data_IF_895303627463
#
_entry.id   IF_895303627463
#
_cell.length_a   1.000
_cell.length_b   1.000
_cell.length_c   1.000
_cell.angle_alpha   90.00
_cell.angle_beta   90.00
_cell.angle_gamma   90.00
#
_symmetry.space_group_name_H-M   'P 1'
#
loop_
_entity.id
_entity.type
_entity.pdbx_description
1 polymer ?
#
# COMPACT_ATOMS: atom_id res chain seq x y z
N UNK A 1 -30.50 44.73 -45.79
CA UNK A 1 -30.47 42.84 -45.08
C UNK A 1 -29.37 42.51 -45.35
N UNK A 2 -28.37 41.87 -44.83
CA UNK A 2 -27.63 40.88 -44.87
C UNK A 2 -26.90 40.66 -43.63
N UNK A 3 -26.74 40.44 -42.99
CA UNK A 3 -25.79 40.76 -41.97
C UNK A 3 -24.93 38.95 -41.39
N UNK A 4 -23.86 39.06 -41.85
CA UNK A 4 -23.10 37.46 -41.97
C UNK A 4 -22.41 36.86 -41.05
N UNK A 5 -23.18 36.36 -39.91
CA UNK A 5 -22.58 35.68 -38.82
C UNK A 5 -21.54 34.89 -39.16
N UNK A 6 -20.08 35.01 -38.76
CA UNK A 6 -19.03 34.14 -39.11
C UNK A 6 -19.29 33.24 -37.61
N UNK A 7 -18.58 31.61 -38.20
CA UNK A 7 -18.71 30.76 -37.17
C UNK A 7 -18.25 31.34 -35.90
N UNK A 8 -18.65 30.71 -34.36
CA UNK A 8 -18.16 30.98 -33.80
C UNK A 8 -17.08 29.50 -33.39
N UNK A 9 -16.04 30.72 -32.82
CA UNK A 9 -14.58 29.69 -32.82
C UNK A 9 -14.87 28.43 -31.42
N UNK A 10 -14.97 26.65 -31.75
CA UNK A 10 -14.81 25.76 -31.05
C UNK A 10 -14.11 25.96 -29.99
N UNK A 11 -14.25 26.02 -28.28
CA UNK A 11 -13.63 25.53 -27.35
C UNK A 11 -12.32 24.26 -27.92
N UNK A 12 -11.22 24.80 -27.78
CA UNK A 12 -10.15 23.68 -27.84
C UNK A 12 -9.81 23.08 -26.09
N UNK A 13 -10.54 21.87 -26.41
CA UNK A 13 -10.33 21.18 -25.27
C UNK A 13 -8.91 21.21 -24.62
N UNK A 14 -8.75 21.72 -23.56
CA UNK A 14 -7.57 21.91 -22.34
C UNK A 14 -6.63 20.54 -22.09
N UNK A 15 -5.08 20.77 -22.50
CA UNK A 15 -4.34 19.30 -22.35
C UNK A 15 -4.56 18.98 -21.07
N UNK A 16 -4.75 17.52 -21.79
CA UNK A 16 -4.98 16.84 -20.09
C UNK A 16 -3.72 16.94 -18.93
N UNK A 17 -3.58 17.21 -18.18
CA UNK A 17 -2.84 17.25 -16.90
C UNK A 17 -1.95 16.25 -17.26
N UNK A 18 -0.60 16.04 -16.85
CA UNK A 18 0.72 15.30 -17.04
C UNK A 18 0.50 14.36 -16.34
N UNK A 19 1.23 12.82 -16.78
CA UNK A 19 1.01 12.02 -15.41
C UNK A 19 1.54 12.38 -14.51
N UNK A 20 1.07 11.96 -13.10
CA UNK A 20 1.33 12.40 -11.73
C UNK A 20 3.01 11.71 -11.77
N UNK A 21 3.61 12.49 -11.70
CA UNK A 21 5.31 11.88 -10.87
C UNK A 21 4.56 10.47 -10.41
N UNK A 22 5.50 9.54 -10.08
CA UNK A 22 6.13 8.54 -9.20
C UNK A 22 6.13 9.07 -8.23
N UNK A 23 4.81 8.90 -7.05
CA UNK A 23 5.13 9.59 -5.57
C UNK A 23 6.15 8.76 -4.70
N UNK A 24 7.53 9.62 -4.42
CA UNK A 24 8.55 8.89 -3.66
C UNK A 24 7.69 8.91 -2.32
N UNK A 25 6.44 9.21 -1.66
CA UNK A 25 5.59 9.33 -0.28
C UNK A 25 5.51 7.41 -0.15
N UNK A 26 5.46 6.79 -1.39
CA UNK A 26 5.15 5.39 -0.96
C UNK A 26 6.21 4.44 -0.57
N UNK A 27 7.33 4.99 -0.70
CA UNK A 27 8.62 4.05 0.25
C UNK A 27 8.56 4.35 1.68
N UNK A 28 8.32 5.68 1.62
CA UNK A 28 8.57 6.45 3.00
C UNK A 28 7.05 6.15 3.44
N UNK A 29 6.44 6.51 3.72
CA UNK A 29 5.10 5.89 4.12
C UNK A 29 5.30 4.11 4.77
N UNK A 30 5.83 2.91 3.95
CA UNK A 30 6.28 2.14 4.49
C UNK A 30 7.00 1.83 5.55
N UNK A 31 8.41 2.34 4.94
CA UNK A 31 8.86 2.74 6.26
C UNK A 31 8.81 3.18 7.73
N UNK A 32 8.08 4.43 7.63
CA UNK A 32 7.71 5.20 9.04
C UNK A 32 6.86 4.11 9.53
N UNK A 33 5.77 3.32 8.65
CA UNK A 33 5.15 2.47 9.38
C UNK A 33 5.34 0.90 10.31
N UNK A 34 6.27 0.81 9.48
CA UNK A 34 7.78 -0.49 9.88
C UNK A 34 8.33 -0.19 11.22
N UNK A 35 8.74 1.11 11.38
CA UNK A 35 9.10 1.88 12.40
C UNK A 35 8.42 1.63 13.47
N UNK A 36 6.69 2.70 13.66
CA UNK A 36 6.01 2.28 13.81
C UNK A 36 5.36 1.37 14.86
N UNK A 37 5.64 0.33 14.19
CA UNK A 37 5.29 -1.45 14.44
C UNK A 37 6.24 -1.78 14.94
N UNK A 38 7.59 -1.31 15.24
CA UNK A 38 8.57 -1.75 16.10
C UNK A 38 8.67 -0.86 17.54
N UNK A 39 8.12 0.47 17.40
CA UNK A 39 8.32 1.13 18.47
C UNK A 39 6.99 0.88 19.60
N UNK A 40 5.62 0.47 18.65
CA UNK A 40 4.11 -0.19 19.41
C UNK A 40 4.42 -1.80 19.91
N UNK A 41 5.09 -2.26 19.38
CA UNK A 41 6.00 -3.61 20.09
C UNK A 41 5.98 -3.56 21.25
N UNK A 42 7.33 -2.66 21.35
CA UNK A 42 8.68 -2.58 21.95
C UNK A 42 7.52 -1.73 23.57
N UNK A 43 6.35 -1.56 23.34
CA UNK A 43 5.90 -0.38 24.30
C UNK A 43 4.62 -1.21 24.71
N UNK A 44 4.65 -2.88 24.40
CA UNK A 44 3.62 -3.97 24.72
C UNK A 44 2.53 -3.96 24.09
N UNK A 45 2.24 -3.19 22.82
CA UNK A 45 1.01 -3.43 22.19
C UNK A 45 0.88 -4.15 21.37
N UNK A 46 0.72 -5.77 21.02
CA UNK A 46 1.10 -6.18 19.61
C UNK A 46 0.03 -6.49 19.03
N UNK A 47 -1.41 -6.02 18.50
CA UNK A 47 -2.23 -5.71 18.05
C UNK A 47 -1.96 -4.42 17.44
N UNK A 48 -1.20 -3.35 17.78
CA UNK A 48 -1.34 -2.48 17.07
C UNK A 48 0.06 -2.24 16.29
N UNK A 49 0.94 -2.92 17.19
CA UNK A 49 2.48 -3.63 15.97
C UNK A 49 1.82 -4.69 14.78
N UNK A 50 0.98 -5.14 14.74
CA UNK A 50 0.57 -5.90 13.88
C UNK A 50 -0.17 -5.26 12.70
N UNK A 51 -0.97 -4.15 13.37
CA UNK A 51 -2.13 -3.43 12.39
C UNK A 51 -1.11 -2.77 12.05
N UNK A 52 -0.14 -2.04 12.27
CA UNK A 52 0.85 -0.87 11.68
C UNK A 52 1.98 -2.05 11.06
N UNK A 53 2.68 -3.10 11.13
CA UNK A 53 2.97 -3.66 9.64
C UNK A 53 2.67 -4.08 8.74
N UNK A 54 1.02 -4.51 9.22
CA UNK A 54 -0.30 -4.47 7.83
C UNK A 54 -0.25 -3.35 6.78
N UNK A 55 0.07 -1.96 7.59
CA UNK A 55 -0.15 -0.97 6.81
C UNK A 55 1.00 -0.74 6.03
N UNK A 56 2.49 -1.10 6.67
CA UNK A 56 3.31 -0.66 6.12
C UNK A 56 3.44 -1.95 4.95
N UNK A 57 3.25 -3.49 4.76
CA UNK A 57 3.29 -4.06 3.71
C UNK A 57 2.34 -3.57 2.59
N UNK A 58 1.18 -3.10 3.00
CA UNK A 58 -0.05 -2.72 2.28
C UNK A 58 0.81 -1.31 1.38
N UNK A 59 1.17 -0.13 1.91
CA UNK A 59 1.74 0.81 1.12
C UNK A 59 2.99 0.51 0.36
N UNK A 60 3.75 -0.83 0.60
CA UNK A 60 5.11 -1.19 0.07
C UNK A 60 4.35 -1.78 -1.36
N UNK A 61 3.34 -2.75 -1.09
CA UNK A 61 2.98 -3.37 -2.22
C UNK A 61 1.70 -2.21 -3.11
N UNK A 62 0.97 -1.15 -2.86
CA UNK A 62 0.71 -0.33 -3.21
C UNK A 62 1.46 0.70 -4.21
N UNK A 63 2.78 0.87 -3.64
CA UNK A 63 3.93 1.31 -4.24
C UNK A 63 4.22 0.66 -5.94
N UNK A 64 3.60 -0.04 -5.99
CA UNK A 64 3.99 -1.31 -6.91
C UNK A 64 2.81 -1.29 -7.76
N UNK A 65 1.53 -0.86 -7.89
CA UNK A 65 0.18 -0.57 -8.56
C UNK A 65 0.41 0.77 -9.49
N UNK A 66 0.16 0.31 -10.69
CA UNK A 66 0.03 2.02 -11.36
C UNK A 66 -1.20 2.75 -11.07
N UNK A 67 -1.03 3.48 -10.37
CA UNK A 67 -2.22 4.34 -10.07
C UNK A 67 -2.43 4.24 -8.20
N UNK A 68 -3.77 4.56 -7.88
CA UNK A 68 -4.47 4.71 -6.20
C UNK A 68 -4.53 2.94 -5.89
N UNK A 69 -3.75 3.19 -4.50
CA UNK A 69 -3.86 2.08 -3.94
C UNK A 69 -5.08 2.02 -2.95
N UNK A 70 -5.86 0.75 -3.47
CA UNK A 70 -6.82 0.50 -3.03
C UNK A 70 -7.07 0.68 -1.13
N UNK A 71 -8.13 1.26 -0.45
CA UNK A 71 -8.07 1.15 0.74
C UNK A 71 -8.69 0.16 1.55
N UNK A 72 -9.26 -1.00 1.26
CA UNK A 72 -9.74 -1.96 1.63
C UNK A 72 -8.44 -2.72 1.32
N UNK A 73 -8.77 -4.14 2.36
CA UNK A 73 -7.88 -4.85 2.18
C UNK A 73 -8.49 -5.94 0.69
N UNK A 74 -9.64 -5.98 1.27
CA UNK A 74 -10.31 -6.71 -0.26
C UNK A 74 -9.96 -6.22 -1.63
N UNK A 75 -9.82 -5.10 -2.19
CA UNK A 75 -9.70 -4.28 -2.84
C UNK A 75 -8.03 -4.23 -2.78
N UNK A 76 -7.61 -3.84 -2.25
CA UNK A 76 -5.83 -4.47 -2.65
C UNK A 76 -5.52 -5.91 -2.45
N UNK A 77 -5.96 -6.72 -2.30
CA UNK A 77 -5.80 -8.64 -2.77
C UNK A 77 -6.32 -8.37 -4.53
N UNK A 78 -7.53 -7.85 -4.31
CA UNK A 78 -7.95 -8.13 -6.14
C UNK A 78 -7.26 -7.36 -7.09
N UNK A 79 -6.42 -5.98 -6.31
CA UNK A 79 -5.32 -5.54 -7.63
C UNK A 79 -4.14 -6.20 -7.41
N UNK A 80 -3.70 -7.07 -6.06
CA UNK A 80 -2.17 -7.88 -6.69
C UNK A 80 -2.56 -9.03 -7.52
N UNK A 81 -3.70 -9.93 -7.74
CA UNK A 81 -4.37 -10.95 -7.93
C UNK A 81 -4.64 -10.31 -9.79
N UNK A 82 -4.84 -9.13 -10.15
CA UNK A 82 -5.55 -8.69 -11.25
C UNK A 82 -4.23 -8.33 -11.87
N UNK A 83 -3.13 -7.50 -11.14
CA UNK A 83 -2.29 -6.33 -11.83
C UNK A 83 -0.97 -7.01 -11.47
N UNK A 84 -0.39 -7.37 -10.09
CA UNK A 84 0.75 -7.50 -9.93
C UNK A 84 1.45 -9.11 -9.94
N UNK A 85 0.95 -10.15 -9.96
CA UNK A 85 0.51 -11.77 -9.95
C UNK A 85 0.96 -12.30 -10.98
N UNK A 86 0.04 -11.89 -12.20
CA UNK A 86 0.20 -11.94 -13.65
C UNK A 86 1.44 -11.78 -15.03
N UNK A 87 1.91 -10.41 -13.92
CA UNK A 87 2.91 -10.01 -14.03
C UNK A 87 4.53 -9.84 -14.03
N UNK A 88 4.44 -10.89 -12.56
CA UNK A 88 5.94 -11.36 -11.82
C UNK A 88 5.95 -10.28 -11.23
N UNK A 89 5.59 -9.56 -10.41
CA UNK A 89 5.79 -7.76 -9.77
C UNK A 89 5.79 -8.31 -8.48
N UNK A 90 5.07 -9.14 -8.05
CA UNK A 90 4.55 -9.52 -6.74
C UNK A 90 4.95 -11.19 -6.41
N UNK A 91 5.67 -12.07 -5.38
CA UNK A 91 5.34 -13.16 -5.11
C UNK A 91 4.24 -13.38 -4.57
N UNK A 92 3.64 -15.00 -4.64
CA UNK A 92 1.94 -15.53 -4.52
C UNK A 92 2.65 -15.31 -2.65
N UNK A 93 3.46 -15.47 -2.25
CA UNK A 93 3.57 -15.38 -0.87
C UNK A 93 3.43 -14.12 0.30
N UNK A 94 3.48 -12.89 -0.79
CA UNK A 94 2.98 -11.85 -0.37
C UNK A 94 1.75 -11.54 0.37
N UNK A 95 0.65 -11.57 -0.65
CA UNK A 95 -0.66 -11.69 -0.42
C UNK A 95 -1.13 -13.06 1.21
N UNK A 96 -0.49 -13.81 1.12
CA UNK A 96 -0.21 -15.09 1.86
C UNK A 96 -0.38 -13.83 3.15
N UNK A 97 1.51 -13.66 3.44
CA UNK A 97 1.35 -12.62 4.73
C UNK A 97 0.62 -11.55 4.65
N UNK A 98 0.02 -10.41 4.09
CA UNK A 98 -0.78 -9.33 3.96
C UNK A 98 -2.64 -10.11 4.12
N UNK A 99 -3.18 -11.43 4.09
CA UNK A 99 -3.91 -12.20 5.27
C UNK A 99 -3.37 -12.46 6.34
N UNK A 100 -2.32 -13.29 6.55
CA UNK A 100 -2.01 -13.37 7.90
C UNK A 100 -1.98 -12.05 9.04
N UNK A 101 -1.53 -10.69 8.41
CA UNK A 101 -1.63 -9.97 9.23
C UNK A 101 -3.12 -9.05 9.60
N UNK A 102 -3.94 -8.95 8.42
CA UNK A 102 -5.29 -9.03 8.49
C UNK A 102 -6.36 -9.83 9.55
N UNK A 103 -5.95 -10.82 9.27
CA UNK A 103 -6.38 -11.96 10.75
C UNK A 103 -6.22 -11.77 11.46
N UNK A 104 -4.58 -11.41 11.96
CA UNK A 104 -3.72 -11.17 13.36
C UNK A 104 -4.39 -10.23 13.61
N UNK A 105 -4.45 -8.71 13.01
CA UNK A 105 -5.54 -7.05 13.47
C UNK A 105 -7.03 -7.47 13.81
N UNK A 106 -7.27 -8.32 13.08
CA UNK A 106 -9.08 -8.72 13.42
C UNK A 106 -9.32 -8.91 14.66
N UNK A 107 -8.55 -10.29 15.78
CA UNK A 107 -8.31 -10.48 15.99
C UNK A 107 -8.56 -9.24 17.43
N UNK A 108 -7.57 -8.22 17.77
CA UNK A 108 -7.16 -7.08 18.41
C UNK A 108 -8.71 -6.17 18.03
N UNK A 109 -9.36 -6.36 17.51
CA UNK A 109 -10.63 -5.42 17.12
C UNK A 109 -11.52 -6.13 18.05
N UNK A 110 -11.72 -7.64 17.94
CA UNK A 110 -12.32 -8.39 18.71
C UNK A 110 -12.10 -8.55 20.03
N UNK A 111 -11.00 -7.60 20.83
CA UNK A 111 -10.21 -7.91 21.77
C UNK A 111 -10.09 -9.37 22.10
N UNK A 112 -9.32 -10.02 21.25
CA UNK A 112 -8.82 -10.94 21.45
C UNK A 112 -7.00 -10.52 21.65
N UNK A 113 -6.34 -10.70 22.29
CA UNK A 113 -4.96 -10.73 22.86
C UNK A 113 -4.55 -11.43 21.55
N UNK A 114 -3.65 -10.37 21.17
CA UNK A 114 -2.79 -10.91 20.22
C UNK A 114 -0.88 -11.47 21.29
N UNK A 115 -0.35 -12.45 20.42
CA UNK A 115 0.70 -12.98 21.69
C UNK A 115 1.81 -12.41 21.23
N UNK A 116 2.74 -11.46 22.09
CA UNK A 116 3.60 -10.80 21.70
C UNK A 116 4.76 -11.26 20.94
N UNK A 117 4.75 -12.30 20.67
CA UNK A 117 6.47 -13.60 20.00
C UNK A 117 5.63 -14.00 19.02
N UNK A 118 4.38 -14.17 18.63
CA UNK A 118 3.35 -14.14 17.14
C UNK A 118 3.69 -13.03 16.53
N UNK A 119 3.39 -11.48 17.35
CA UNK A 119 3.26 -10.44 16.53
C UNK A 119 5.28 -10.04 16.11
N UNK A 120 5.62 -10.22 16.87
CA UNK A 120 7.72 -10.56 16.59
C UNK A 120 7.72 -10.77 15.11
N UNK A 121 7.59 -12.31 14.96
CA UNK A 121 7.82 -13.10 14.01
C UNK A 121 7.18 -12.63 12.85
N UNK A 122 6.00 -11.97 13.18
CA UNK A 122 4.83 -11.55 11.42
C UNK A 122 5.57 -10.29 11.20
N UNK A 123 6.09 -9.79 11.87
CA UNK A 123 7.00 -8.03 11.99
C UNK A 123 8.25 -8.56 11.31
N UNK A 124 9.49 -9.43 11.68
CA UNK A 124 9.99 -9.99 10.83
C UNK A 124 10.24 -10.06 9.64
N UNK A 125 9.05 -10.76 8.90
CA UNK A 125 8.65 -11.53 7.60
C UNK A 125 8.51 -10.11 7.24
N UNK A 126 7.32 -9.58 7.75
CA UNK A 126 7.21 -8.04 6.90
C UNK A 126 8.07 -7.29 6.70
N UNK A 127 9.49 -7.07 7.56
CA UNK A 127 10.92 -5.98 7.49
C UNK A 127 11.47 -6.69 6.31
N UNK A 128 11.84 -7.99 6.03
CA UNK A 128 12.29 -8.91 4.99
C UNK A 128 11.79 -8.31 3.82
N UNK A 129 9.95 -8.78 3.52
CA UNK A 129 9.87 -8.33 2.83
C UNK A 129 9.29 -6.79 1.97
N UNK A 130 9.32 -5.69 2.71
CA UNK A 130 9.18 -4.11 3.02
C UNK A 130 10.34 -3.74 2.20
N UNK A 131 11.74 -4.77 2.85
CA UNK A 131 13.04 -4.54 2.18
C UNK A 131 13.58 -5.05 1.09
N UNK A 132 12.27 -6.06 0.41
CA UNK A 132 12.48 -6.50 -1.14
C UNK A 132 11.56 -5.37 -1.92
N UNK A 133 10.44 -4.88 -1.30
CA UNK A 133 10.00 -4.45 -2.53
C UNK A 133 10.11 -3.31 -2.48
N UNK A 134 10.74 -2.22 -1.70
CA UNK A 134 11.60 -0.90 -2.07
C UNK A 134 12.48 -1.06 -2.61
N UNK A 135 12.97 -0.18 -3.32
CA UNK A 135 14.02 -0.17 -3.95
C UNK A 135 14.78 0.42 -3.60
N UNK A 136 16.31 -0.02 -3.13
CA UNK A 136 17.53 0.39 -2.69
C UNK A 136 17.62 2.21 -3.27
N UNK A 137 17.14 3.27 -3.03
CA UNK A 137 17.95 4.34 -3.74
C UNK A 137 19.26 4.60 -3.11
N UNK A 138 20.20 4.58 -4.52
CA UNK A 138 21.57 4.41 -4.19
C UNK A 138 21.70 6.18 -3.26
N UNK A 139 22.00 6.10 -2.12
CA UNK A 139 22.52 7.52 -1.33
C UNK A 139 23.89 8.15 -2.23
#
# INVERSE_FOLDING_TARGET
MASIAGPEPEPIPAPAPPPAAPSSAAPRRALDRMRLAQVVLEAGFPADAVKSAYDALAAAIGGLLDGDCPPTHEGLVAAIYRYLVPRCRLPLAAPGLLARLNDLASLGRMGVDVDPALAGEVLGEVQGWVGRLLPLEPS
#
